data_IF_896391415185
#
_entry.id   IF_896391415185
#
_cell.length_a   1.000
_cell.length_b   1.000
_cell.length_c   1.000
_cell.angle_alpha   90.00
_cell.angle_beta   90.00
_cell.angle_gamma   90.00
#
_symmetry.space_group_name_H-M   'P 1'
#
loop_
_entity.id
_entity.type
_entity.pdbx_description
1 polymer ?
#
# COMPACT_ATOMS: atom_id res chain seq x y z
N UNK A 1 44.18 -19.00 20.44
CA UNK A 1 42.90 -19.91 20.35
C UNK A 1 41.66 -19.13 20.98
N UNK A 2 41.50 -18.14 22.12
CA UNK A 2 40.86 -17.18 22.67
C UNK A 2 40.52 -16.11 21.43
N UNK A 3 41.12 -15.76 20.95
CA UNK A 3 41.07 -14.46 19.92
C UNK A 3 40.59 -14.59 19.06
N UNK A 4 40.22 -15.78 18.16
CA UNK A 4 39.98 -16.02 17.34
C UNK A 4 38.51 -16.74 17.85
N UNK A 5 38.20 -16.71 18.69
CA UNK A 5 36.47 -17.13 19.65
C UNK A 5 35.83 -16.00 20.03
N UNK A 6 36.62 -14.99 20.09
CA UNK A 6 36.12 -13.57 20.02
C UNK A 6 35.63 -12.96 18.74
N UNK A 7 36.41 -13.07 17.51
CA UNK A 7 36.34 -12.33 16.34
C UNK A 7 34.82 -13.53 15.71
N UNK A 8 34.60 -14.47 15.80
CA UNK A 8 33.57 -15.47 15.45
C UNK A 8 32.42 -14.66 15.96
N UNK A 9 32.38 -14.47 17.61
CA UNK A 9 31.26 -13.91 18.47
C UNK A 9 30.95 -12.64 18.08
N UNK A 10 32.02 -12.05 17.64
CA UNK A 10 31.50 -10.51 16.71
C UNK A 10 30.81 -10.44 15.70
N UNK A 11 31.72 -11.24 14.82
CA UNK A 11 30.80 -11.28 13.81
C UNK A 11 29.06 -11.96 13.50
N UNK A 12 29.29 -13.24 14.37
CA UNK A 12 27.93 -13.53 14.97
C UNK A 12 26.75 -12.79 15.31
N UNK A 13 27.09 -11.32 16.40
CA UNK A 13 26.66 -10.91 16.96
C UNK A 13 25.95 -9.49 15.43
N UNK A 14 26.81 -9.35 14.78
CA UNK A 14 26.75 -8.28 13.59
C UNK A 14 25.92 -8.31 12.66
N UNK A 15 25.77 -10.11 12.11
CA UNK A 15 25.23 -10.90 11.50
C UNK A 15 23.92 -11.16 12.32
N UNK A 16 23.53 -11.18 13.05
CA UNK A 16 22.04 -10.85 14.21
C UNK A 16 21.44 -9.56 13.90
N UNK A 17 22.46 -8.56 14.02
CA UNK A 17 21.75 -7.30 14.24
C UNK A 17 21.35 -6.67 12.81
N UNK A 18 21.75 -7.12 11.59
CA UNK A 18 21.40 -7.22 10.22
C UNK A 18 19.66 -7.38 10.24
N UNK A 19 18.88 -7.35 10.68
CA UNK A 19 17.88 -7.14 10.37
C UNK A 19 17.43 -5.79 10.04
N UNK A 20 17.81 -5.28 8.66
CA UNK A 20 17.24 -4.70 7.85
C UNK A 20 16.30 -3.36 8.48
N UNK A 21 17.17 -2.15 8.53
CA UNK A 21 16.48 -0.64 8.38
C UNK A 21 15.59 -0.56 7.48
N UNK A 22 14.33 -1.10 7.12
CA UNK A 22 13.31 -1.46 6.45
C UNK A 22 12.29 -0.12 7.46
N UNK A 23 12.08 0.79 7.00
CA UNK A 23 11.07 1.68 7.35
C UNK A 23 9.51 1.26 6.57
N UNK A 24 8.51 1.35 7.65
CA UNK A 24 7.39 0.53 6.61
C UNK A 24 6.36 1.85 6.80
N UNK A 25 6.23 2.30 5.95
CA UNK A 25 5.26 4.26 5.29
C UNK A 25 3.89 3.87 5.89
N UNK A 26 2.71 4.15 6.31
CA UNK A 26 1.46 3.47 6.07
C UNK A 26 0.74 4.83 5.82
N UNK A 27 -0.52 4.98 4.49
CA UNK A 27 -1.04 5.62 4.67
C UNK A 27 -2.36 5.42 4.47
N UNK A 28 -3.43 6.31 5.07
CA UNK A 28 -4.99 5.78 4.87
C UNK A 28 -5.53 7.24 4.54
N UNK A 29 -6.74 6.61 3.67
CA UNK A 29 -7.96 7.46 2.90
C UNK A 29 -9.01 7.02 3.10
N UNK A 30 -10.06 7.67 4.08
CA UNK A 30 -11.27 7.73 4.19
C UNK A 30 -11.62 7.65 5.76
N UNK A 31 -12.71 6.45 6.04
CA UNK A 31 -12.55 5.54 7.17
C UNK A 31 -12.75 4.83 7.01
N UNK A 32 -12.19 4.11 8.68
CA UNK A 32 -11.65 2.53 8.51
C UNK A 32 -13.29 1.67 8.57
N UNK A 33 -13.92 1.38 8.05
CA UNK A 33 -15.54 0.46 7.80
C UNK A 33 -15.76 -0.44 6.52
N UNK A 34 -16.59 -1.60 6.78
CA UNK A 34 -16.70 -1.83 5.82
C UNK A 34 -15.88 -3.52 6.00
N UNK A 35 -15.90 -4.18 4.94
CA UNK A 35 -15.14 -5.78 4.82
C UNK A 35 -14.18 -5.28 3.76
N UNK A 36 -12.97 -6.07 3.83
CA UNK A 36 -12.26 -5.63 3.02
C UNK A 36 -12.53 -6.42 1.56
N UNK A 37 -11.89 -5.38 0.48
CA UNK A 37 -13.13 -5.63 -1.15
C UNK A 37 -11.76 -6.12 -2.10
N UNK A 38 -10.87 -5.46 -1.27
CA UNK A 38 -9.93 -5.03 -2.16
C UNK A 38 -8.58 -5.53 -1.60
N UNK A 39 -7.29 -6.61 -2.23
CA UNK A 39 -6.05 -6.42 -1.47
C UNK A 39 -4.70 -6.72 -2.55
N UNK A 40 -3.79 -6.03 -2.87
CA UNK A 40 -3.09 -6.05 -3.50
C UNK A 40 -1.60 -5.92 -3.23
N UNK A 41 -0.58 -6.90 -3.61
CA UNK A 41 0.72 -6.37 -3.47
C UNK A 41 1.32 -6.52 -4.54
N UNK A 42 2.68 -5.64 -4.61
CA UNK A 42 3.03 -5.50 -5.24
C UNK A 42 4.83 -5.65 -4.91
N UNK A 43 5.65 -4.83 -6.18
CA UNK A 43 7.17 -4.98 -5.79
C UNK A 43 7.36 -3.41 -7.05
N UNK A 44 8.39 -2.36 -6.35
CA UNK A 44 8.53 -1.58 -7.76
C UNK A 44 10.05 -1.69 -7.71
N UNK A 45 10.52 -1.74 -9.04
CA UNK A 45 11.72 -1.82 -9.52
C UNK A 45 12.88 0.16 -9.49
N UNK A 46 13.99 -0.37 -9.49
CA UNK A 46 14.92 0.74 -9.19
C UNK A 46 14.81 2.32 -9.81
N UNK A 47 13.82 1.71 -11.37
CA UNK A 47 13.91 3.24 -12.33
C UNK A 47 12.61 3.53 -12.35
N UNK A 48 11.30 2.99 -11.36
CA UNK A 48 9.78 3.14 -11.12
C UNK A 48 9.52 4.21 -10.28
N UNK A 49 9.38 5.53 -10.93
CA UNK A 49 9.19 6.56 -9.78
C UNK A 49 7.99 6.57 -9.73
N UNK A 50 6.86 6.17 -10.64
CA UNK A 50 5.80 6.76 -9.76
C UNK A 50 5.26 5.11 -10.82
N UNK A 51 4.48 4.68 -9.33
CA UNK A 51 3.17 3.39 -9.76
C UNK A 51 1.78 3.77 -9.30
N UNK A 52 0.77 3.35 -10.40
CA UNK A 52 -0.32 3.95 -10.45
C UNK A 52 -1.45 2.04 -9.90
N UNK A 53 -2.00 2.35 -9.43
CA UNK A 53 -2.47 1.05 -9.01
C UNK A 53 -4.29 1.22 -8.58
N UNK A 54 -4.83 0.72 -9.66
CA UNK A 54 -6.42 0.98 -9.21
C UNK A 54 -7.04 -0.23 -8.50
N UNK A 55 -7.75 0.63 -8.13
CA UNK A 55 -8.83 -0.33 -6.74
C UNK A 55 -9.80 -0.18 -7.37
N UNK A 56 -10.34 -1.62 -7.45
CA UNK A 56 -11.35 -1.83 -7.41
C UNK A 56 -12.20 -3.11 -6.48
N UNK A 57 -13.25 -2.93 -6.33
CA UNK A 57 -14.46 -3.46 -5.71
C UNK A 57 -15.43 -4.05 -5.94
N UNK A 58 -15.99 -4.57 -5.39
CA UNK A 58 -17.48 -5.51 -5.83
C UNK A 58 -18.80 -4.64 -6.58
N UNK A 59 -19.63 -4.70 -7.48
CA UNK A 59 -20.62 -3.97 -7.62
C UNK A 59 -21.37 -4.30 -6.52
N UNK A 60 -22.42 -2.88 -6.29
CA UNK A 60 -23.45 -2.30 -5.38
C UNK A 60 -22.60 -2.58 -4.10
N UNK A 61 -20.78 -1.85 -4.32
CA UNK A 61 -20.73 -1.07 -3.63
C UNK A 61 -19.44 0.04 -3.27
N UNK A 62 -19.90 0.71 -1.78
CA UNK A 62 -19.11 1.87 -1.91
C UNK A 62 -17.90 1.53 -1.37
N UNK A 63 -17.05 2.17 -2.07
CA UNK A 63 -15.06 2.07 -1.42
C UNK A 63 -15.22 2.96 -0.09
N UNK A 64 -14.94 2.98 1.32
CA UNK A 64 -14.65 3.03 2.50
C UNK A 64 -13.60 3.94 3.05
N UNK A 65 -12.33 2.97 2.55
CA UNK A 65 -11.07 2.66 3.51
C UNK A 65 -10.12 2.61 2.30
N UNK A 66 -9.19 2.93 2.04
CA UNK A 66 -7.86 2.48 1.40
C UNK A 66 -6.52 2.55 2.44
N UNK A 67 -6.31 1.73 2.52
CA UNK A 67 -4.35 1.88 3.55
C UNK A 67 -3.78 1.55 2.62
N UNK A 68 -2.58 2.38 2.15
CA UNK A 68 -1.71 1.80 1.45
C UNK A 68 -0.64 1.76 2.63
N UNK A 69 0.70 0.79 2.62
CA UNK A 69 1.76 0.22 3.22
C UNK A 69 2.84 0.32 2.12
N UNK A 70 3.99 0.85 2.24
CA UNK A 70 4.92 0.94 1.19
C UNK A 70 6.50 0.52 2.49
N UNK A 71 7.30 -0.33 2.16
CA UNK A 71 8.28 -0.75 2.58
C UNK A 71 9.22 0.05 1.84
N UNK A 72 9.86 0.94 1.87
CA UNK A 72 11.10 1.15 1.64
C UNK A 72 12.48 1.38 2.71
N UNK A 73 13.92 1.91 2.26
CA UNK A 73 14.59 1.64 3.10
C UNK A 73 15.51 3.13 2.91
N UNK A 74 14.87 4.17 2.23
CA UNK A 74 15.97 5.14 1.81
C UNK A 74 14.84 6.53 1.93
N UNK A 75 13.60 6.84 1.84
CA UNK A 75 13.08 8.10 1.68
C UNK A 75 11.40 8.06 1.87
N UNK A 76 10.75 8.31 2.55
CA UNK A 76 8.80 8.60 2.44
C UNK A 76 8.66 9.14 0.90
N UNK A 77 8.04 7.72 0.30
CA UNK A 77 7.16 8.00 -0.74
C UNK A 77 6.36 8.98 -0.92
N UNK A 78 5.46 9.72 -1.37
CA UNK A 78 3.71 10.57 -1.49
C UNK A 78 3.08 9.50 -2.11
N UNK A 79 2.04 9.36 -1.28
CA UNK A 79 0.87 8.24 -1.52
C UNK A 79 0.12 9.57 -2.05
N UNK A 80 -0.76 8.99 -2.88
CA UNK A 80 -2.34 9.75 -2.76
C UNK A 80 -3.08 9.00 -3.40
N UNK A 81 -4.09 9.29 -2.73
CA UNK A 81 -5.68 8.53 -3.88
C UNK A 81 -6.61 9.63 -4.48
N UNK A 82 -6.39 8.98 -5.56
CA UNK A 82 -7.56 9.36 -7.24
C UNK A 82 -8.73 8.95 -6.96
N UNK A 83 -9.81 10.04 -6.29
CA UNK A 83 -10.93 9.66 -6.29
C UNK A 83 -11.61 9.55 -7.71
N UNK A 84 -11.29 10.36 -8.44
CA UNK A 84 -11.77 10.42 -9.81
C UNK A 84 -11.37 9.05 -10.42
N UNK A 85 -10.30 8.12 -10.63
CA UNK A 85 -9.79 7.10 -11.27
C UNK A 85 -9.90 6.14 -10.13
N UNK A 86 -10.58 6.22 -9.30
CA UNK A 86 -9.88 5.18 -8.11
C UNK A 86 -9.24 4.68 -7.88
N UNK A 87 -7.78 5.30 -7.93
CA UNK A 87 -6.48 4.75 -7.63
C UNK A 87 -5.24 5.11 -6.76
N UNK A 88 -4.64 4.26 -6.79
CA UNK A 88 -3.99 4.99 -5.69
C UNK A 88 -2.20 4.57 -6.51
N UNK A 89 -1.68 6.17 -6.12
CA UNK A 89 -0.58 6.35 -6.99
C UNK A 89 0.16 6.84 -5.80
N UNK A 90 1.54 6.49 -5.75
CA UNK A 90 2.99 6.39 -5.26
C UNK A 90 3.99 6.78 -5.86
N UNK A 91 4.29 7.99 -5.38
CA UNK A 91 5.48 8.65 -6.21
C UNK A 91 6.68 8.84 -5.43
N UNK A 92 7.59 8.48 -5.90
CA UNK A 92 9.26 8.46 -5.06
C UNK A 92 10.03 9.34 -5.31
N UNK A 93 10.63 9.72 -4.74
CA UNK A 93 11.63 11.44 -4.80
C UNK A 93 12.90 10.65 -6.26
N UNK A 94 12.84 12.17 -6.83
CA UNK A 94 14.03 11.67 -8.42
C UNK A 94 15.61 10.82 -7.71
N UNK A 95 15.57 10.83 -6.77
CA UNK A 95 16.90 10.42 -5.52
C UNK A 95 16.93 9.30 -5.18
N UNK A 96 15.64 9.14 -4.96
CA UNK A 96 15.54 7.32 -4.48
C UNK A 96 15.43 6.33 -5.63
N UNK A 97 16.87 5.38 -4.95
CA UNK A 97 16.97 4.06 -5.91
C UNK A 97 16.91 3.16 -4.86
N UNK A 98 16.28 2.86 -4.72
CA UNK A 98 15.74 1.32 -3.67
C UNK A 98 15.09 0.85 -4.57
N UNK A 99 15.11 -0.64 -4.21
CA UNK A 99 13.46 -1.63 -4.08
C UNK A 99 12.58 -1.29 -3.18
N UNK A 100 11.58 -1.35 -3.41
CA UNK A 100 10.28 -1.20 -2.45
C UNK A 100 9.26 -2.13 -2.63
N UNK A 101 8.37 -2.51 -1.93
CA UNK A 101 7.04 -2.95 -1.62
C UNK A 101 6.06 -2.64 -1.32
N UNK A 102 4.88 -2.68 -1.75
CA UNK A 102 3.90 -1.98 -1.84
C UNK A 102 2.65 -2.93 -1.53
N UNK A 103 1.96 -2.69 -0.03
CA UNK A 103 0.14 -3.54 0.14
C UNK A 103 -0.48 -2.10 -0.15
N UNK A 104 -1.60 -2.29 -1.18
CA UNK A 104 -2.70 -1.23 -1.25
C UNK A 104 -3.55 -2.91 -0.31
N UNK A 105 -4.88 -2.17 0.36
CA UNK A 105 -5.92 -2.49 1.23
C UNK A 105 -6.45 -2.08 0.97
N UNK A 106 -8.33 -2.30 0.22
CA UNK A 106 -9.50 -1.34 0.60
C UNK A 106 -10.23 -2.13 1.02
N UNK A 107 -11.36 -1.49 1.61
CA UNK A 107 -12.84 -2.06 2.27
C UNK A 107 -13.88 -0.95 1.27
N UNK A 108 -14.82 -1.72 1.18
CA UNK A 108 -16.12 -1.58 0.81
C UNK A 108 -17.16 -1.88 1.69
N UNK A 109 -18.52 -1.22 1.55
CA UNK A 109 -19.77 -1.19 2.33
C UNK A 109 -20.41 -1.69 1.05
N UNK A 110 -21.06 -2.95 1.31
CA UNK A 110 -22.21 -3.26 0.71
C UNK A 110 -23.63 -2.68 0.89
N UNK A 111 -24.40 -1.85 -0.20
CA UNK A 111 -25.39 -1.72 -0.23
C UNK A 111 -27.02 -2.51 -0.30
N UNK A 112 -27.81 -2.16 0.53
CA UNK A 112 -28.44 -3.10 0.62
C UNK A 112 -29.52 -3.60 -0.41
N UNK A 113 -29.77 -2.05 -1.10
CA UNK A 113 -30.90 -1.88 -2.26
C UNK A 113 -30.59 -2.31 -3.01
N UNK A 114 -31.57 -2.88 -3.96
CA UNK A 114 -31.82 -3.38 -5.39
C UNK A 114 -30.69 -2.14 -6.32
N UNK A 115 -29.25 -2.81 -6.52
CA UNK A 115 -28.97 -2.47 -7.42
C UNK A 115 -29.37 -2.94 -8.74
N UNK A 116 -30.15 -1.41 -9.34
CA UNK A 116 -30.26 -1.18 -10.47
C UNK A 116 -29.59 -1.63 -11.75
N UNK A 117 -29.05 -2.42 -12.36
CA UNK A 117 -28.80 -3.36 -13.42
C UNK A 117 -28.36 -2.51 -14.56
N UNK A 118 -29.49 -1.13 -15.15
CA UNK A 118 -28.97 -0.10 -15.75
C UNK A 118 -27.78 0.82 -15.28
N UNK A 119 -27.07 0.59 -14.15
CA UNK A 119 -25.64 1.25 -14.17
C UNK A 119 -24.64 0.82 -14.48
N UNK A 120 -24.84 -0.04 -14.69
CA UNK A 120 -23.67 -0.91 -15.35
C UNK A 120 -22.57 -0.14 -16.17
N UNK A 121 -22.96 0.56 -16.83
CA UNK A 121 -22.02 1.82 -17.53
C UNK A 121 -21.42 2.62 -16.66
N UNK A 122 -21.76 3.01 -15.78
CA UNK A 122 -21.42 4.30 -15.05
C UNK A 122 -20.66 4.14 -13.80
N UNK A 123 -19.06 4.40 -14.01
CA UNK A 123 -17.87 5.34 -12.62
C UNK A 123 -17.91 4.31 -11.57
N UNK A 124 -16.49 4.10 -11.80
CA UNK A 124 -15.63 4.43 -10.48
C UNK A 124 -16.00 3.85 -8.96
N UNK A 125 -15.33 3.57 -7.86
CA UNK A 125 -15.45 3.32 -7.16
C UNK A 125 -15.79 5.02 -6.14
N UNK A 126 -16.94 5.24 -6.03
CA UNK A 126 -17.03 6.21 -5.24
C UNK A 126 -16.74 6.05 -3.73
N UNK A 127 -16.11 7.21 -3.12
CA UNK A 127 -15.46 7.24 -1.50
C UNK A 127 -16.81 7.29 -0.45
N UNK A 128 -16.82 6.30 0.14
CA UNK A 128 -18.14 6.79 1.03
C UNK A 128 -17.55 7.88 1.97
N UNK A 129 -18.78 8.87 2.71
CA UNK A 129 -18.63 10.02 3.06
C UNK A 129 -19.41 10.13 4.22
N UNK A 130 -19.39 9.90 5.29
CA UNK A 130 -19.84 9.88 6.81
C UNK A 130 -20.83 11.62 6.47
N UNK A 131 -22.19 11.49 6.75
CA UNK A 131 -23.12 12.84 6.81
C UNK A 131 -22.80 12.92 8.03
#
# INVERSE_FOLDING_TARGET
MKLLSLFTLFICIISLSANTLRTKYVYEFGVDVGVVAFAQSGRIGLFEKTVTIPVVVPICSSLAYVRVEVDDFISQPKVTFDENMSSVIIKFKPWQYSRSSYLVTAKAIPHDDYCDEGMHNVHKPLMYRPL
#
